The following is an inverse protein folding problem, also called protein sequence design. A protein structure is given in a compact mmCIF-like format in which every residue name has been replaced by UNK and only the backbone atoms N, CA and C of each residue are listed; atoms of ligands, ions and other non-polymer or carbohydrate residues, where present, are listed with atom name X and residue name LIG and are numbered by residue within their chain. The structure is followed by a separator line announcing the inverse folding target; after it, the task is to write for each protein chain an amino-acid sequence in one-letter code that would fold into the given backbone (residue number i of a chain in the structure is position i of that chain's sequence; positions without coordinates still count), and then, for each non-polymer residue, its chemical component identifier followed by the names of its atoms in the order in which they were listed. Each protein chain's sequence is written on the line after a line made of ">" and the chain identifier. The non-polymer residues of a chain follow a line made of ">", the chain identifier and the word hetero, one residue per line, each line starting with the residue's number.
data_IF_562401072335
#
_entry.id   IF_562401072335
#
_cell.length_a   1.000
_cell.length_b   1.000
_cell.length_c   1.000
_cell.angle_alpha   90.00
_cell.angle_beta   90.00
_cell.angle_gamma   90.00
#
_symmetry.space_group_name_H-M   'P 1'
#
loop_
_entity.id
_entity.type
_entity.pdbx_description
1 polymer ?
#
# COMPACT_ATOMS: atom_id res chain seq x y z
N UNK A 1 -9.70 -13.55 -20.84
CA UNK A 1 -9.13 -12.54 -21.23
C UNK A 1 -9.79 -11.80 -20.02
N UNK A 2 -8.63 -10.83 -19.37
CA UNK A 2 -8.89 -10.16 -17.94
C UNK A 2 -8.75 -8.67 -18.86
N UNK A 3 -10.00 -7.58 -18.88
CA UNK A 3 -9.52 -6.52 -19.09
C UNK A 3 -10.44 -5.64 -18.02
N UNK A 4 -9.60 -4.41 -17.75
CA UNK A 4 -10.28 -3.47 -16.90
C UNK A 4 -11.13 -2.41 -17.92
N UNK A 5 -12.41 -2.62 -17.36
CA UNK A 5 -13.72 -1.70 -17.95
C UNK A 5 -12.98 -0.05 -18.16
N UNK A 6 -14.00 0.26 -19.08
CA UNK A 6 -14.43 1.73 -19.20
C UNK A 6 -14.70 2.36 -18.06
N UNK A 7 -15.66 1.96 -17.51
CA UNK A 7 -16.10 2.26 -16.31
C UNK A 7 -15.31 1.96 -14.99
N UNK A 8 -14.23 1.37 -14.84
CA UNK A 8 -13.31 1.71 -14.27
C UNK A 8 -13.21 3.00 -13.04
N UNK A 9 -13.29 3.11 -11.52
CA UNK A 9 -12.64 4.33 -11.40
C UNK A 9 -10.74 4.18 -11.31
N UNK A 10 -10.54 5.36 -12.29
CA UNK A 10 -9.16 5.63 -12.07
C UNK A 10 -8.71 6.77 -10.57
N UNK A 11 -7.75 6.11 -10.62
CA UNK A 11 -6.77 6.98 -9.32
C UNK A 11 -6.04 8.22 -10.09
N UNK A 12 -5.31 9.24 -9.36
CA UNK A 12 -5.60 9.69 -7.84
C UNK A 12 -6.66 9.98 -7.34
N UNK A 13 -7.00 10.18 -6.40
CA UNK A 13 -7.91 10.43 -5.26
C UNK A 13 -7.64 11.86 -5.08
N UNK A 14 -8.10 12.69 -5.34
CA UNK A 14 -7.66 14.42 -5.49
C UNK A 14 -7.11 14.85 -4.08
N UNK A 15 -8.28 14.65 -2.86
CA UNK A 15 -7.94 14.72 -1.19
C UNK A 15 -7.02 13.84 -1.07
N UNK A 16 -6.43 12.55 -1.18
CA UNK A 16 -5.57 11.87 -0.94
C UNK A 16 -4.91 11.13 -2.14
N UNK A 17 -3.92 11.93 -2.58
CA UNK A 17 -3.44 10.77 -4.02
C UNK A 17 -2.61 10.13 -3.63
N UNK A 18 -1.63 10.29 -2.51
CA UNK A 18 -0.68 9.43 -2.12
C UNK A 18 -1.33 7.67 -1.81
N UNK A 19 -2.27 7.30 -1.46
CA UNK A 19 -3.69 6.29 -1.44
C UNK A 19 -4.04 5.47 -2.67
N UNK A 20 -3.47 4.76 -3.75
CA UNK A 20 -4.05 3.45 -4.94
C UNK A 20 -5.50 3.51 -3.79
N UNK A 21 -6.27 3.48 -4.82
CA UNK A 21 -7.39 2.80 -4.31
C UNK A 21 -7.36 1.34 -4.69
N UNK A 22 -7.94 0.49 -3.99
CA UNK A 22 -8.73 -0.79 -4.35
C UNK A 22 -10.29 -0.44 -4.54
N UNK A 23 -11.12 -0.66 -5.62
CA UNK A 23 -12.58 -0.52 -5.63
C UNK A 23 -12.55 -2.46 -5.50
N UNK A 24 -12.81 -2.61 -3.79
CA UNK A 24 -13.26 -4.18 -4.01
C UNK A 24 -14.67 -4.06 -3.32
N UNK A 25 -15.26 -4.33 -3.76
CA UNK A 25 -16.76 -4.79 -3.20
C UNK A 25 -16.56 -6.24 -2.84
N UNK A 26 -15.63 -6.96 -2.04
CA UNK A 26 -16.08 -8.31 -1.01
C UNK A 26 -15.70 -9.51 -2.61
N UNK A 27 -14.22 -10.25 -1.88
CA UNK A 27 -13.82 -11.11 -2.56
C UNK A 27 -15.02 -11.89 -1.76
N UNK A 28 -15.51 -12.99 -2.00
CA UNK A 28 -16.98 -13.94 -1.06
C UNK A 28 -16.44 -14.53 0.33
N UNK A 29 -17.13 -15.17 0.91
CA UNK A 29 -17.05 -15.64 1.94
C UNK A 29 -16.32 -16.35 2.50
N UNK A 30 -15.34 -17.06 1.61
CA UNK A 30 -14.17 -17.51 2.03
C UNK A 30 -13.16 -16.83 2.22
N UNK A 31 -12.54 -15.83 2.02
CA UNK A 31 -11.48 -14.65 2.42
C UNK A 31 -11.11 -14.32 3.67
N UNK A 32 -12.95 -14.03 3.77
CA UNK A 32 -13.60 -13.20 5.28
C UNK A 32 -13.90 -14.27 6.11
N UNK A 33 -14.03 -15.75 6.17
CA UNK A 33 -13.82 -16.59 6.93
C UNK A 33 -12.85 -17.50 6.94
N UNK A 34 -11.76 -17.47 6.55
CA UNK A 34 -10.35 -17.82 6.54
C UNK A 34 -9.26 -17.21 7.54
N UNK A 35 -9.80 -15.75 7.97
CA UNK A 35 -9.21 -15.16 9.27
C UNK A 35 -9.87 -14.80 10.61
N UNK A 36 -9.83 -15.51 11.26
CA UNK A 36 -10.39 -15.83 12.68
C UNK A 36 -10.36 -14.31 13.35
N UNK A 37 -9.42 -13.43 13.19
CA UNK A 37 -8.51 -12.46 14.31
C UNK A 37 -7.88 -11.47 13.25
N UNK A 38 -8.06 -11.07 12.18
CA UNK A 38 -7.65 -10.13 11.35
C UNK A 38 -8.70 -8.70 11.43
N UNK A 39 -7.85 -7.46 11.42
CA UNK A 39 -8.29 -6.27 11.50
C UNK A 39 -8.84 -6.00 9.81
N UNK A 40 -9.82 -5.13 9.76
CA UNK A 40 -9.76 -4.58 8.31
C UNK A 40 -9.11 -3.98 7.35
N UNK A 41 -8.08 -3.83 7.70
CA UNK A 41 -6.97 -3.25 7.47
C UNK A 41 -6.13 -4.35 6.88
N UNK A 42 -6.11 -5.56 7.80
CA UNK A 42 -5.07 -6.70 7.82
C UNK A 42 -5.41 -7.76 6.48
N UNK A 43 -6.95 -7.50 6.17
CA UNK A 43 -7.30 -8.05 5.18
C UNK A 43 -7.36 -7.07 3.61
N UNK A 44 -7.61 -6.15 3.60
CA UNK A 44 -7.12 -4.90 2.55
C UNK A 44 -5.58 -5.59 2.38
N UNK A 45 -4.56 -5.40 3.39
CA UNK A 45 -3.21 -5.98 2.69
C UNK A 45 -2.74 -7.36 2.12
N UNK A 46 -4.04 -8.29 2.81
CA UNK A 46 -3.50 -9.82 2.21
C UNK A 46 -4.23 -9.47 0.84
N UNK A 47 -5.35 -9.05 0.53
CA UNK A 47 -6.00 -8.91 -0.55
C UNK A 47 -5.00 -8.26 -1.88
N UNK A 48 -4.81 -7.11 -1.56
CA UNK A 48 -3.40 -5.95 -2.30
C UNK A 48 -2.17 -6.96 -2.44
N UNK A 49 -1.48 -7.37 -1.46
CA UNK A 49 -0.07 -8.15 -1.52
C UNK A 49 -0.18 -9.34 -1.89
N UNK A 50 -1.35 -9.97 -2.58
CA UNK A 50 -1.11 -11.21 -2.90
C UNK A 50 -2.13 -11.29 -4.66
N UNK A 51 -2.33 -10.03 -5.01
CA UNK A 51 -2.85 -10.09 -6.46
C UNK A 51 -1.74 -10.03 -6.90
N UNK A 52 -2.70 -10.66 -8.40
CA UNK A 52 -1.52 -10.93 -9.53
C UNK A 52 -1.55 -9.36 -10.49
N UNK A 53 -0.55 -9.30 -10.46
CA UNK A 53 -0.22 -8.47 -11.55
C UNK A 53 -0.25 -8.65 -13.52
N UNK A 54 -0.31 -9.94 -13.68
CA UNK A 54 -0.57 -10.56 -14.94
C UNK A 54 -2.03 -11.17 -15.37
N UNK A 55 -2.44 -11.47 -16.10
CA UNK A 55 -3.11 -12.14 -16.77
C UNK A 55 -2.88 -13.95 -16.30
N UNK A 56 -3.98 -14.66 -16.83
CA UNK A 56 -3.55 -15.95 -16.74
C UNK A 56 -2.75 -16.46 -18.00
N UNK A 57 -2.13 -15.99 -19.07
CA UNK A 57 -1.29 -16.16 -20.18
C UNK A 57 0.06 -15.60 -19.69
N UNK A 58 0.03 -14.94 -18.43
CA UNK A 58 0.85 -14.53 -18.03
C UNK A 58 1.56 -13.03 -18.44
N UNK A 59 0.62 -12.64 -19.11
CA UNK A 59 1.12 -11.48 -19.99
C UNK A 59 0.88 -10.17 -18.75
N UNK A 60 1.41 -9.04 -19.09
CA UNK A 60 0.90 -7.98 -18.37
C UNK A 60 -0.99 -7.91 -19.02
N UNK A 61 -1.70 -7.18 -17.80
CA UNK A 61 -3.39 -7.00 -17.70
C UNK A 61 -3.29 -6.01 -18.81
N UNK A 62 -3.91 -6.22 -19.71
CA UNK A 62 -4.61 -5.10 -20.76
C UNK A 62 -5.78 -3.63 -20.62
N UNK A 63 -5.49 -2.89 -20.32
CA UNK A 63 -6.88 -1.80 -20.11
C UNK A 63 -8.06 -1.95 -21.40
N UNK A 64 -8.64 -1.39 -21.61
CA UNK A 64 -10.23 -0.95 -23.09
C UNK A 64 -9.55 -0.91 -24.07
N UNK A 65 -8.43 -0.26 -24.15
CA UNK A 65 -7.59 0.21 -25.45
C UNK A 65 -6.49 -1.06 -25.88
N UNK A 66 -6.54 -2.31 -25.10
CA UNK A 66 -6.00 -3.61 -25.05
C UNK A 66 -4.55 -3.30 -25.02
N UNK A 67 -3.80 -2.30 -24.45
CA UNK A 67 -2.32 -1.98 -24.01
C UNK A 67 -2.25 -2.08 -22.33
N UNK A 68 -1.50 -2.57 -22.49
CA UNK A 68 -0.88 -2.79 -20.91
C UNK A 68 -1.34 -1.63 -19.35
N UNK A 69 -2.25 -1.86 -19.23
CA UNK A 69 -2.65 -1.35 -17.94
C UNK A 69 -2.21 -0.72 -17.30
N UNK A 70 -2.05 0.36 -16.62
CA UNK A 70 -0.92 1.33 -15.95
C UNK A 70 -1.33 1.37 -13.97
N UNK A 71 -0.57 1.11 -13.13
CA UNK A 71 -0.49 0.77 -11.90
C UNK A 71 -1.75 1.87 -11.37
N UNK A 72 -1.86 2.95 -12.15
CA UNK A 72 -3.67 4.04 -11.27
C UNK A 72 -4.92 2.75 -12.14
N UNK A 73 -4.84 1.98 -12.97
CA UNK A 73 -6.01 1.55 -13.60
C UNK A 73 -6.43 -0.16 -13.15
N UNK A 74 -5.00 -1.27 -12.49
CA UNK A 74 -5.16 -1.91 -11.93
C UNK A 74 -5.03 -1.54 -10.42
N UNK A 75 -4.57 -0.99 -9.82
CA UNK A 75 -4.21 -0.48 -8.55
C UNK A 75 -2.95 -2.14 -7.98
N UNK A 76 -3.22 -2.71 -6.84
CA UNK A 76 -2.52 -4.16 -6.80
C UNK A 76 -2.37 -4.87 -8.09
N UNK A 77 -3.52 -4.91 -8.35
CA UNK A 77 -3.68 -6.04 -9.28
C UNK A 77 -4.89 -6.52 -9.32
N UNK A 78 -4.83 -7.84 -10.10
CA UNK A 78 -6.46 -8.53 -9.96
C UNK A 78 -6.38 -9.63 -9.13
N UNK A 79 -7.71 -9.40 -8.10
CA UNK A 79 -7.47 -10.22 -7.16
C UNK A 79 -7.54 -11.72 -7.27
N UNK A 80 -6.75 -12.54 -6.49
CA UNK A 80 -6.13 -13.86 -6.40
C UNK A 80 -6.55 -14.36 -4.44
N UNK A 81 -8.16 -14.91 -4.51
CA UNK A 81 -8.63 -15.69 -3.15
C UNK A 81 -7.84 -16.06 -2.92
N UNK A 82 -7.30 -17.40 -3.25
CA UNK A 82 -6.70 -18.40 -2.97
C UNK A 82 -5.09 -17.63 -2.22
N UNK A 83 -4.71 -17.03 -3.03
CA UNK A 83 -3.13 -16.44 -2.14
C UNK A 83 -4.13 -15.47 -1.28
N UNK A 84 -4.81 -15.15 -1.17
CA UNK A 84 -4.78 -14.10 0.16
C UNK A 84 -5.32 -14.28 1.05
N UNK A 85 -5.54 -15.88 0.81
CA UNK A 85 -5.76 -16.88 2.35
C UNK A 85 -4.38 -16.87 3.05
N UNK A 86 -3.60 -17.10 2.26
CA UNK A 86 -2.19 -16.75 3.10
C UNK A 86 -1.08 -16.02 2.57
N UNK A 87 -1.53 -15.44 2.88
CA UNK A 87 -0.55 -14.05 2.54
C UNK A 87 0.93 -14.10 2.67
N UNK A 88 1.29 -14.90 3.84
CA UNK A 88 2.61 -14.51 4.64
C UNK A 88 2.96 -13.30 5.76
N UNK A 89 2.90 -12.10 4.81
CA UNK A 89 2.98 -10.75 5.78
C UNK A 89 1.85 -10.18 5.63
N UNK A 90 1.15 -9.51 6.39
CA UNK A 90 0.92 -8.22 6.50
C UNK A 90 1.19 -7.08 7.03
N UNK A 91 0.21 -5.49 6.44
CA UNK A 91 0.71 -4.69 6.86
C UNK A 91 -0.56 -3.60 7.54
N UNK A 92 -0.68 -4.21 8.82
CA UNK A 92 -1.74 -3.66 9.56
C UNK A 92 -1.87 -2.26 9.99
N UNK A 93 -3.25 -1.66 9.89
CA UNK A 93 -3.66 -0.18 10.85
C UNK A 93 -4.60 -0.24 11.46
N UNK A 94 -4.17 0.19 12.62
CA UNK A 94 -5.10 0.51 14.34
C UNK A 94 -5.98 1.71 13.91
N UNK A 95 -7.04 1.49 13.74
CA UNK A 95 -7.75 3.18 14.05
C UNK A 95 -6.94 4.48 14.57
N UNK A 96 -6.28 3.95 15.80
CA UNK A 96 -5.46 5.40 16.05
C UNK A 96 -4.21 5.54 15.29
N UNK A 97 -3.70 4.83 14.17
CA UNK A 97 -2.38 5.06 13.43
C UNK A 97 -2.95 5.77 12.29
N UNK A 98 -4.48 6.09 11.96
CA UNK A 98 -4.72 7.29 10.99
C UNK A 98 -4.81 8.52 11.58
N UNK A 99 -4.70 8.60 13.14
CA UNK A 99 -4.74 10.36 13.39
C UNK A 99 -4.06 10.78 13.22
N UNK A 100 -2.27 10.56 12.89
CA UNK A 100 -1.26 11.10 12.65
C UNK A 100 -1.42 11.53 10.72
N UNK A 101 -2.22 10.88 10.16
CA UNK A 101 -2.32 10.79 8.73
C UNK A 101 -3.38 11.65 8.58
N UNK A 102 -4.48 11.30 8.81
CA UNK A 102 -6.08 12.86 8.70
C UNK A 102 -5.24 13.66 9.56
N UNK A 103 -4.60 14.29 10.74
CA UNK A 103 -4.18 15.33 10.77
C UNK A 103 -3.18 16.27 9.85
N UNK A 104 -2.32 15.08 9.43
CA UNK A 104 -1.37 15.62 7.95
C UNK A 104 -2.36 16.20 7.28
N UNK A 105 -3.00 15.24 6.42
CA UNK A 105 -4.33 15.93 5.44
C UNK A 105 -5.17 17.19 5.80
N UNK A 106 -4.44 18.12 7.02
CA UNK A 106 -5.10 19.17 6.76
C UNK A 106 -6.83 19.19 7.70
N UNK A 107 -7.13 17.83 8.07
CA UNK A 107 -8.90 17.92 8.70
C UNK A 107 -8.14 18.73 10.51
N UNK A 108 -9.06 18.96 10.77
CA UNK A 108 -9.34 19.62 11.96
C UNK A 108 -9.26 18.67 13.22
N UNK A 109 -9.36 18.89 14.47
CA UNK A 109 -9.53 17.92 15.27
C UNK A 109 -10.73 17.91 15.75
N UNK A 110 -11.97 18.37 14.95
CA UNK A 110 -13.64 17.57 15.48
C UNK A 110 -13.73 17.00 14.42
N UNK A 111 -12.99 17.21 13.27
CA UNK A 111 -13.20 16.29 11.94
C UNK A 111 -12.77 14.57 12.52
N UNK A 112 -11.29 15.18 12.76
CA UNK A 112 -10.80 13.54 13.49
C UNK A 112 -11.39 13.08 14.37
N UNK A 113 -11.45 13.79 15.06
CA UNK A 113 -12.26 13.22 16.26
C UNK A 113 -13.78 12.71 16.05
N UNK A 114 -14.67 13.12 14.85
CA UNK A 114 -15.83 12.18 14.69
C UNK A 114 -15.69 11.45 13.49
N UNK A 115 -14.51 11.22 13.12
CA UNK A 115 -14.42 9.94 11.99
C UNK A 115 -13.76 9.06 13.08
N UNK A 116 -12.65 8.51 13.95
CA UNK A 116 -11.68 8.22 14.69
C UNK A 116 -12.99 7.85 16.11
N UNK A 117 -14.09 8.69 16.12
CA UNK A 117 -14.70 8.27 17.64
C UNK A 117 -14.32 7.84 18.68
N UNK A 118 -13.22 8.80 18.25
CA UNK A 118 -12.48 9.47 19.87
C UNK A 118 -11.87 11.15 20.01
N UNK A 119 -11.88 11.47 21.16
CA UNK A 119 -10.94 12.66 21.55
C UNK A 119 -10.00 12.91 20.63
N UNK A 120 -9.39 13.64 19.82
CA UNK A 120 -8.05 14.00 19.31
C UNK A 120 -7.60 15.34 19.08
N UNK A 121 -6.70 15.45 19.54
CA UNK A 121 -6.31 17.47 19.28
C UNK A 121 -4.83 17.15 18.34
N UNK A 122 -5.05 17.43 17.18
CA UNK A 122 -3.99 17.39 15.56
C UNK A 122 -2.86 18.06 16.08
N UNK A 123 -3.04 19.32 17.19
CA UNK A 123 -1.71 20.15 17.44
C UNK A 123 -0.89 19.60 18.75
N UNK A 124 -1.36 18.19 19.24
CA UNK A 124 -0.64 17.34 20.28
C UNK A 124 0.08 16.27 19.96
N UNK A 125 -0.36 16.07 17.80
CA UNK A 125 -0.03 15.15 17.20
C UNK A 125 1.43 15.12 16.23
N UNK A 126 2.24 14.57 16.01
CA UNK A 126 2.78 14.79 14.90
C UNK A 126 2.45 13.97 13.71
N UNK A 127 2.08 15.11 12.80
CA UNK A 127 1.68 14.65 11.17
C UNK A 127 2.39 14.06 10.30
N UNK A 128 2.14 13.02 9.85
CA UNK A 128 2.42 11.97 8.91
C UNK A 128 2.08 12.57 7.58
N UNK A 129 3.41 12.14 6.47
CA UNK A 129 2.39 12.47 4.92
C UNK A 129 2.28 11.31 4.56
N UNK A 130 1.27 11.19 3.63
CA UNK A 130 0.19 9.72 3.46
C UNK A 130 1.18 9.03 3.22
N UNK A 131 2.19 9.09 2.21
CA UNK A 131 3.56 7.50 2.16
C UNK A 131 4.02 7.28 3.19
N UNK A 132 3.63 7.84 4.63
CA UNK A 132 4.33 7.21 5.57
C UNK A 132 3.13 6.19 6.73
N UNK A 133 2.21 5.99 6.27
CA UNK A 133 1.11 5.31 6.63
C UNK A 133 1.69 4.05 6.09
N UNK A 134 1.54 3.53 7.24
CA UNK A 134 1.22 1.64 7.00
C UNK A 134 0.51 0.57 6.16
N UNK A 135 0.48 1.35 4.90
CA UNK A 135 -0.19 1.25 3.66
C UNK A 135 0.37 0.31 2.71
N UNK A 136 -0.16 -0.72 2.32
CA UNK A 136 0.27 -2.06 1.45
C UNK A 136 0.77 -1.50 -0.01
N UNK A 137 0.94 -0.48 -0.03
CA UNK A 137 1.42 0.43 -1.38
C UNK A 137 2.42 1.74 -0.85
N UNK A 138 2.88 2.46 -1.85
CA UNK A 138 3.16 3.98 -1.76
C UNK A 138 2.86 4.84 -3.01
N UNK A 139 3.02 6.06 -2.72
CA UNK A 139 2.45 6.79 -3.55
C UNK A 139 3.27 8.02 -2.91
N UNK A 140 4.27 8.86 -4.02
CA UNK A 140 4.63 10.06 -3.57
C UNK A 140 4.86 10.91 -4.55
N UNK A 141 4.86 12.16 -4.46
CA UNK A 141 5.83 13.13 -5.19
C UNK A 141 6.58 13.83 -5.01
N UNK A 142 7.85 14.30 -5.75
CA UNK A 142 9.32 14.67 -5.33
C UNK A 142 8.76 16.64 -5.73
N UNK A 143 7.38 16.77 -6.52
CA UNK A 143 7.58 18.26 -6.39
C UNK A 143 7.30 18.83 -5.22
N UNK A 144 7.91 20.05 -5.28
CA UNK A 144 7.66 20.99 -4.46
C UNK A 144 8.85 20.84 -2.88
N UNK A 145 9.39 19.43 -3.24
CA UNK A 145 9.94 18.70 -2.55
C UNK A 145 11.11 19.41 -1.99
N UNK A 146 12.13 19.41 -0.95
CA UNK A 146 13.61 20.43 -1.13
C UNK A 146 14.72 19.15 -1.42
N UNK A 147 14.40 17.80 -1.45
CA UNK A 147 15.30 16.85 -1.89
C UNK A 147 14.52 15.66 -2.74
N UNK A 148 15.48 15.25 -3.40
CA UNK A 148 15.35 13.88 -4.76
C UNK A 148 15.06 13.26 -3.87
N UNK A 149 15.38 13.04 -2.69
CA UNK A 149 14.90 11.81 -1.77
C UNK A 149 14.47 11.82 -0.78
N UNK A 150 13.47 10.76 -0.41
CA UNK A 150 12.26 10.31 0.31
C UNK A 150 12.34 9.11 1.20
N UNK A 151 12.55 8.94 2.40
CA UNK A 151 12.39 7.84 2.85
C UNK A 151 11.76 7.56 4.02
N UNK A 152 11.14 6.42 3.88
CA UNK A 152 9.70 5.93 4.53
C UNK A 152 9.53 4.87 5.08
N UNK A 153 8.98 4.16 6.36
CA UNK A 153 8.80 3.07 7.24
C UNK A 153 7.83 2.44 7.27
N UNK A 154 7.81 1.20 6.81
CA UNK A 154 6.82 0.39 7.35
C UNK A 154 6.82 -1.01 7.92
N UNK A 155 6.04 -0.89 8.98
CA UNK A 155 5.97 -2.04 10.01
C UNK A 155 5.09 -3.28 9.09
N UNK A 156 5.68 -4.51 8.64
CA UNK A 156 5.15 -6.08 8.42
C UNK A 156 4.78 -6.63 9.60
N UNK A 157 3.66 -7.45 9.83
CA UNK A 157 3.25 -8.23 10.46
C UNK A 157 3.50 -9.88 10.10
N UNK A 158 4.03 -11.12 10.58
CA UNK A 158 4.24 -12.50 9.89
C UNK A 158 2.60 -13.11 10.47
N UNK A 159 2.09 -13.54 9.11
CA UNK A 159 0.65 -14.01 9.72
C UNK A 159 0.67 -15.60 8.79
N UNK A 160 2.52 -15.77 8.57
CA UNK A 160 2.45 -17.50 7.61
C UNK A 160 3.18 -18.41 9.19
N UNK A 161 4.24 -18.55 8.03
CA UNK A 161 5.11 -19.48 9.06
C UNK A 161 6.25 -18.84 9.46
N UNK A 162 6.15 -19.66 10.94
CA UNK A 162 6.42 -18.79 12.26
C UNK A 162 8.43 -18.66 11.86
N UNK A 163 9.08 -19.77 11.29
CA UNK A 163 10.26 -19.72 10.88
C UNK A 163 10.51 -19.45 9.55
N UNK A 164 10.05 -18.04 9.09
CA UNK A 164 10.31 -17.80 8.08
C UNK A 164 11.57 -16.51 7.72
N UNK A 165 11.81 -16.47 6.17
CA UNK A 165 12.72 -15.69 5.69
C UNK A 165 12.00 -14.72 4.52
N UNK A 166 11.94 -13.35 4.38
CA UNK A 166 11.46 -13.03 3.33
C UNK A 166 12.80 -11.53 2.76
N UNK A 167 12.99 -11.98 1.76
CA UNK A 167 13.87 -11.06 0.62
C UNK A 167 13.17 -9.91 -0.03
N UNK A 168 13.92 -9.42 -0.58
CA UNK A 168 13.21 -7.73 -1.68
C UNK A 168 13.45 -8.17 -3.00
N UNK A 169 12.56 -8.41 -3.57
CA UNK A 169 12.94 -8.25 -4.98
C UNK A 169 13.42 -7.25 -5.27
N UNK A 170 14.13 -6.39 -5.40
CA UNK A 170 14.46 -4.62 -6.13
C UNK A 170 13.67 -5.35 -7.55
N UNK A 171 12.62 -4.29 -7.62
CA UNK A 171 11.86 -3.37 -8.67
C UNK A 171 11.51 -2.18 -8.65
N UNK A 172 12.84 -1.12 -9.48
CA UNK A 172 12.63 0.63 -9.48
C UNK A 172 12.18 0.96 -10.60
N UNK A 173 10.82 1.88 -10.62
CA UNK A 173 10.32 1.99 -11.39
C UNK A 173 10.90 3.25 -12.68
N UNK A 174 10.16 3.38 -13.63
CA UNK A 174 11.55 4.13 -14.35
C UNK A 174 11.55 5.60 -14.01
N UNK A 175 13.05 5.97 -13.82
CA UNK A 175 12.80 7.27 -12.96
C UNK A 175 13.31 7.69 -11.84
N UNK A 176 12.86 6.34 -11.24
CA UNK A 176 13.32 6.32 -10.03
C UNK A 176 13.63 5.04 -9.23
N UNK A 177 15.10 5.64 -8.26
CA UNK A 177 15.45 4.42 -7.83
C UNK A 177 15.30 3.80 -6.07
N UNK A 178 14.58 2.52 -5.99
CA UNK A 178 14.17 2.01 -4.71
C UNK A 178 15.21 1.36 -4.16
N UNK A 179 15.48 1.69 -2.52
CA UNK A 179 16.20 0.48 -1.73
C UNK A 179 15.67 0.73 -0.48
N UNK A 180 15.74 -0.49 -0.30
CA UNK A 180 15.16 -1.38 0.96
C UNK A 180 16.00 -1.64 1.93
N UNK A 181 16.18 -1.19 3.26
CA UNK A 181 16.77 -1.61 4.34
C UNK A 181 15.97 -2.15 5.91
N UNK A 182 16.39 -3.13 6.14
CA UNK A 182 17.11 -4.51 5.57
C UNK A 182 16.64 -5.49 4.56
N UNK A 183 17.25 -5.74 4.01
CA UNK A 183 16.55 -6.16 2.19
C UNK A 183 16.04 -8.01 2.88
N UNK A 184 16.18 -8.31 4.03
CA UNK A 184 15.70 -9.39 4.26
C UNK A 184 15.71 -9.36 6.16
N UNK A 185 14.07 -9.78 5.65
CA UNK A 185 14.02 -9.94 7.38
C UNK A 185 13.32 -11.12 7.36
N UNK A 186 13.93 -11.74 8.54
CA UNK A 186 13.52 -12.96 9.49
C UNK A 186 12.83 -12.89 10.74
N UNK A 187 11.81 -14.20 10.66
CA UNK A 187 10.69 -14.22 11.65
C UNK A 187 10.74 -15.14 12.12
N UNK A 188 10.97 -15.54 13.79
CA UNK A 188 11.05 -16.74 14.43
C UNK A 188 9.86 -17.33 14.90
N UNK A 189 9.01 -16.18 14.89
CA UNK A 189 7.76 -16.67 15.70
C UNK A 189 6.02 -15.85 14.69
N UNK A 190 5.14 -16.44 14.97
CA UNK A 190 3.82 -16.10 14.11
C UNK A 190 3.61 -14.65 15.10
N UNK A 191 3.08 -14.14 14.43
CA UNK A 191 2.66 -12.32 14.59
C UNK A 191 3.34 -11.34 14.92
N UNK A 192 4.69 -11.79 14.84
CA UNK A 192 5.69 -11.04 15.21
C UNK A 192 5.71 -9.55 14.09
N UNK A 193 6.06 -8.68 14.81
CA UNK A 193 6.00 -7.20 13.88
C UNK A 193 7.60 -6.98 13.42
N UNK A 194 8.01 -6.67 11.89
CA UNK A 194 9.19 -5.97 11.84
C UNK A 194 9.39 -4.83 11.03
N UNK A 195 10.02 -3.78 11.06
CA UNK A 195 10.07 -2.69 10.57
C UNK A 195 11.35 -2.88 9.62
N UNK A 196 10.84 -2.06 8.22
CA UNK A 196 11.81 -1.81 7.53
C UNK A 196 11.65 -0.43 6.59
N UNK A 197 12.86 0.30 5.83
CA UNK A 197 12.85 1.69 5.64
C UNK A 197 12.60 1.24 3.63
N UNK A 198 12.10 2.19 3.17
CA UNK A 198 12.16 2.31 2.00
C UNK A 198 12.73 3.57 1.98
N UNK A 199 13.58 3.76 0.52
CA UNK A 199 14.18 5.18 0.12
C UNK A 199 13.92 5.58 -1.23
N UNK A 200 13.21 6.37 -1.53
CA UNK A 200 12.55 6.63 -3.09
C UNK A 200 13.89 7.51 -3.31
N UNK A 201 14.62 7.73 -4.39
CA UNK A 201 15.52 8.27 -4.95
C UNK A 201 15.07 8.76 -6.72
N UNK A 202 14.63 9.94 -6.49
CA UNK A 202 14.56 10.66 -8.13
C UNK A 202 16.06 10.71 -8.70
N UNK A 203 16.14 9.94 -9.96
CA UNK A 203 17.22 9.96 -10.98
C UNK A 203 17.61 11.14 -11.68
N UNK A 204 18.69 11.82 -12.00
CA UNK A 204 19.24 12.93 -12.46
C UNK A 204 18.34 13.12 -14.00
N UNK A 205 18.55 11.94 -14.64
CA UNK A 205 17.28 11.62 -15.77
C UNK A 205 15.89 11.91 -15.84
N UNK A 206 15.75 11.77 -14.59
CA UNK A 206 13.97 11.96 -14.77
C UNK A 206 13.63 13.12 -14.77
N UNK A 207 11.95 13.27 -15.38
CA UNK A 207 11.57 14.66 -15.18
C UNK A 207 11.06 15.01 -14.10
N UNK A 208 11.06 16.76 -13.83
CA UNK A 208 10.85 17.40 -12.63
C UNK A 208 9.32 16.96 -11.59
N UNK A 209 9.08 16.75 -12.20
CA UNK A 209 7.28 16.03 -12.21
C UNK A 209 7.12 14.92 -11.92
N UNK A 210 8.37 13.59 -12.08
CA UNK A 210 7.95 12.11 -11.77
C UNK A 210 7.40 12.30 -10.40
N UNK A 211 6.22 11.15 -10.37
CA UNK A 211 5.69 11.16 -9.21
C UNK A 211 5.50 8.98 -9.11
N UNK A 212 5.62 8.73 -7.83
CA UNK A 212 4.98 7.09 -7.82
C UNK A 212 3.91 7.04 -7.06
#
# INVERSE_FOLDING_TARGET
>A
MLLVDYLSSRGPNPPSPGILKPDIFGPGVNILAAWPTSSPAAIKSAIMTTADVVNHAHSPIEDETFLPADIFTIGAGHVNPAAASDPGLIYDIKPQDYVPYLCGLKYTSLQVSSIVKNKVKCSAVKSIPEAQLNHPSFSLTFIGQPTNSQTYTRTVTNVGDPNSSYSVHNVSPPGIEVRVVPNTLKFSELNREMQYHVTFSRLASAPNNTAV
#
